data_IF_711861771441
#
_entry.id   IF_711861771441
#
_cell.length_a   1.000
_cell.length_b   1.000
_cell.length_c   1.000
_cell.angle_alpha   90.00
_cell.angle_beta   90.00
_cell.angle_gamma   90.00
#
_symmetry.space_group_name_H-M   'P 1'
#
loop_
_entity.id
_entity.type
_entity.pdbx_description
1 polymer ?
#
# COMPACT_ATOMS: atom_id res chain seq x y z
N UNK A 1 -21.33 -10.35 4.69
CA UNK A 1 -20.88 -11.60 4.23
C UNK A 1 -19.21 -11.26 4.43
N UNK A 2 -19.42 -11.96 6.00
CA UNK A 2 -17.63 -12.03 6.68
C UNK A 2 -17.23 -13.33 6.09
N UNK A 3 -16.10 -12.81 4.71
CA UNK A 3 -15.05 -13.88 4.09
C UNK A 3 -14.24 -13.92 5.27
N UNK A 4 -14.20 -15.12 5.52
CA UNK A 4 -12.58 -15.11 6.46
C UNK A 4 -11.51 -14.52 6.21
N UNK A 5 -10.82 -13.56 6.89
CA UNK A 5 -10.14 -12.94 6.84
C UNK A 5 -8.74 -13.43 6.21
N UNK A 6 -8.78 -14.65 6.99
CA UNK A 6 -7.71 -15.48 6.57
C UNK A 6 -7.63 -16.03 5.24
N UNK A 7 -8.92 -16.58 4.58
CA UNK A 7 -9.13 -17.04 3.46
C UNK A 7 -8.95 -16.19 2.17
N UNK A 8 -9.16 -14.82 2.50
CA UNK A 8 -8.36 -14.24 1.62
C UNK A 8 -7.01 -13.57 2.14
N UNK A 9 -6.54 -13.52 3.17
CA UNK A 9 -4.85 -13.63 3.70
C UNK A 9 -4.08 -14.67 2.40
N UNK A 10 -4.72 -15.81 2.36
CA UNK A 10 -3.89 -17.06 1.51
C UNK A 10 -3.84 -17.10 0.21
N UNK A 11 -5.19 -16.41 -0.37
CA UNK A 11 -5.64 -16.00 -1.53
C UNK A 11 -4.51 -15.15 -1.64
N UNK A 12 -5.18 -13.73 -1.14
CA UNK A 12 -3.65 -12.60 -1.94
C UNK A 12 -2.41 -12.72 -1.36
N UNK A 13 -2.12 -13.91 -0.80
CA UNK A 13 -0.54 -14.44 -0.57
C UNK A 13 0.56 -15.40 -1.92
N UNK A 14 -0.64 -15.72 -2.42
CA UNK A 14 -0.47 -17.25 -3.22
C UNK A 14 -0.44 -16.08 -4.70
N UNK A 15 -1.39 -15.44 -4.65
CA UNK A 15 -1.51 -14.50 -6.17
C UNK A 15 -0.49 -13.01 -6.14
N UNK A 16 0.63 -13.41 -4.71
CA UNK A 16 1.42 -12.21 -5.22
C UNK A 16 2.82 -13.03 -5.27
N UNK A 17 2.34 -13.91 -4.80
CA UNK A 17 3.83 -14.42 -4.86
C UNK A 17 3.69 -15.02 -6.54
N UNK A 18 2.64 -14.93 -6.88
CA UNK A 18 2.84 -15.65 -8.45
C UNK A 18 3.16 -14.10 -9.55
N UNK A 19 2.68 -13.39 -9.28
CA UNK A 19 2.86 -11.95 -9.16
C UNK A 19 4.25 -11.01 -9.51
N UNK A 20 4.94 -11.70 -8.02
CA UNK A 20 6.48 -11.93 -8.14
C UNK A 20 7.21 -12.19 -8.58
N UNK A 21 7.21 -13.49 -8.92
CA UNK A 21 8.34 -14.40 -10.25
C UNK A 21 8.32 -13.77 -11.46
N UNK A 22 7.09 -13.09 -11.56
CA UNK A 22 7.35 -12.59 -13.05
C UNK A 22 7.08 -11.07 -13.12
N UNK A 23 7.66 -10.43 -12.47
CA UNK A 23 7.50 -8.86 -12.39
C UNK A 23 9.12 -8.82 -13.10
N UNK A 24 9.66 -7.96 -13.60
CA UNK A 24 10.65 -7.15 -14.31
C UNK A 24 10.31 -5.40 -14.43
N UNK A 25 11.78 -4.74 -13.95
CA UNK A 25 11.34 -3.49 -14.09
C UNK A 25 11.37 -2.85 -15.11
N UNK A 26 10.97 -1.80 -15.54
CA UNK A 26 10.79 -0.67 -17.04
C UNK A 26 12.59 -0.66 -16.97
N UNK A 27 13.05 -0.41 -18.43
CA UNK A 27 13.81 0.68 -18.66
C UNK A 27 14.00 1.28 -19.61
N UNK A 28 14.08 2.71 -20.26
CA UNK A 28 14.59 3.05 -18.88
C UNK A 28 13.73 3.95 -17.84
N UNK A 29 14.50 3.44 -16.66
CA UNK A 29 13.02 4.22 -15.71
C UNK A 29 12.42 6.04 -15.95
N UNK A 30 11.58 5.91 -15.78
CA UNK A 30 10.53 7.12 -15.94
C UNK A 30 9.57 7.19 -15.07
N UNK A 31 9.40 8.06 -13.79
CA UNK A 31 9.34 8.22 -13.05
C UNK A 31 8.54 9.74 -12.70
N UNK A 32 7.11 10.60 -13.48
CA UNK A 32 6.85 11.73 -13.42
C UNK A 32 6.06 12.19 -12.08
N UNK A 33 6.61 13.44 -11.20
CA UNK A 33 6.54 14.54 -10.48
C UNK A 33 4.68 14.06 -9.57
N UNK A 34 3.73 13.92 -11.23
CA UNK A 34 2.63 14.03 -10.81
C UNK A 34 2.11 12.18 -10.30
N UNK A 35 3.33 11.75 -10.80
CA UNK A 35 2.76 9.91 -10.07
C UNK A 35 3.55 9.88 -8.74
N UNK A 36 4.29 10.80 -8.09
CA UNK A 36 5.05 10.69 -7.31
C UNK A 36 4.09 11.87 -6.17
N UNK A 37 3.55 12.51 -6.25
CA UNK A 37 2.39 13.29 -6.09
C UNK A 37 0.83 12.57 -5.85
N UNK A 38 0.28 11.64 -6.84
CA UNK A 38 -0.49 11.01 -6.79
C UNK A 38 -0.23 10.03 -5.58
N UNK A 39 0.99 9.08 -5.30
CA UNK A 39 1.03 8.09 -4.67
C UNK A 39 1.20 9.06 -3.07
N UNK A 40 1.75 10.31 -2.93
CA UNK A 40 1.77 10.81 -1.84
C UNK A 40 0.34 11.51 -1.19
N UNK A 41 -0.73 11.62 -2.57
CA UNK A 41 -1.95 11.72 -1.88
C UNK A 41 -2.77 10.48 -1.44
N UNK A 42 -2.55 9.33 -2.34
CA UNK A 42 -3.09 7.81 -1.81
C UNK A 42 -2.70 7.40 -0.40
N UNK A 43 -1.14 8.00 0.05
CA UNK A 43 -0.98 7.33 1.56
C UNK A 43 -1.89 8.22 2.40
N UNK A 44 -1.91 9.86 2.16
CA UNK A 44 -2.84 10.70 3.07
C UNK A 44 -3.79 10.28 3.23
N UNK A 45 -4.67 9.63 2.23
CA UNK A 45 -6.03 9.09 2.19
C UNK A 45 -6.35 7.75 3.01
N UNK A 46 -5.39 6.84 2.84
CA UNK A 46 -5.21 5.76 3.63
C UNK A 46 -5.02 5.86 5.29
N UNK A 47 -4.53 6.99 5.69
CA UNK A 47 -3.89 7.46 6.58
C UNK A 47 -5.15 8.08 7.38
N UNK A 48 -6.01 9.00 6.97
CA UNK A 48 -7.36 8.52 6.99
C UNK A 48 -8.26 7.73 7.29
N UNK A 49 -8.73 7.31 6.34
CA UNK A 49 -8.82 5.51 6.72
C UNK A 49 -8.81 5.07 7.43
N UNK A 50 -7.63 4.99 8.40
CA UNK A 50 -6.55 4.45 9.63
C UNK A 50 -7.18 4.80 10.33
N UNK A 51 -7.42 6.45 10.60
CA UNK A 51 -7.87 6.98 12.10
C UNK A 51 -9.59 6.73 11.97
N UNK A 52 -10.15 7.01 10.44
CA UNK A 52 -12.05 6.88 10.74
C UNK A 52 -11.69 5.42 11.56
N UNK A 53 -11.40 4.07 10.53
CA UNK A 53 -11.74 2.74 11.45
C UNK A 53 -10.84 2.71 12.87
N UNK A 54 -10.05 3.07 13.19
CA UNK A 54 -9.80 3.04 14.89
C UNK A 54 -10.96 3.79 15.80
N UNK A 55 -11.25 5.01 14.89
CA UNK A 55 -12.40 5.76 15.87
C UNK A 55 -13.46 4.63 15.54
N UNK A 56 -13.92 3.56 14.63
CA UNK A 56 -15.24 2.85 14.55
C UNK A 56 -14.27 1.69 16.00
N UNK A 57 -13.37 1.41 16.50
CA UNK A 57 -12.78 0.43 17.18
C UNK A 57 -12.70 -0.95 16.12
N UNK A 58 -12.59 -0.43 14.93
CA UNK A 58 -12.27 -2.06 13.70
C UNK A 58 -10.72 -1.86 13.31
N UNK A 59 -10.08 -1.47 14.76
CA UNK A 59 -8.62 -1.80 15.04
C UNK A 59 -7.74 -2.54 13.64
N UNK A 60 -8.36 -3.86 13.31
CA UNK A 60 -7.34 -4.70 12.54
C UNK A 60 -7.39 -4.37 10.98
N UNK A 61 -8.06 -3.42 10.56
CA UNK A 61 -9.03 -2.75 9.65
C UNK A 61 -7.92 -1.21 9.35
N UNK A 62 -7.65 -0.93 10.86
CA UNK A 62 -7.54 0.59 10.88
C UNK A 62 -5.77 0.07 10.68
N UNK A 63 -4.93 -0.53 11.71
CA UNK A 63 -3.72 -1.17 10.88
C UNK A 63 -3.16 -1.37 9.51
N UNK A 64 -4.70 -2.06 9.09
CA UNK A 64 -4.13 -2.55 7.42
C UNK A 64 -3.99 -1.49 6.46
N UNK A 65 -4.87 -0.41 6.95
CA UNK A 65 -4.93 1.32 6.05
C UNK A 65 -3.88 1.65 6.33
N UNK A 66 -3.10 1.39 7.77
CA UNK A 66 -1.36 2.57 7.83
C UNK A 66 -0.56 1.78 7.17
N UNK A 67 -0.64 0.59 7.60
CA UNK A 67 0.50 -0.29 7.15
C UNK A 67 0.82 -0.35 5.21
N UNK A 68 -0.42 -0.05 4.92
CA UNK A 68 -0.24 0.85 3.68
C UNK A 68 0.23 2.05 3.18
N UNK A 69 -0.45 2.68 3.74
CA UNK A 69 0.32 4.15 3.97
C UNK A 69 1.60 3.83 3.75
N UNK A 70 2.15 3.80 4.54
CA UNK A 70 3.67 3.06 5.33
C UNK A 70 4.43 2.44 4.64
N UNK A 71 4.14 1.49 3.26
CA UNK A 71 4.67 0.67 2.36
C UNK A 71 4.52 1.79 0.84
N UNK A 72 3.83 2.95 0.48
CA UNK A 72 3.71 3.72 -0.30
C UNK A 72 4.91 4.91 -0.09
N UNK A 73 5.12 4.85 1.01
CA UNK A 73 5.80 6.14 1.25
C UNK A 73 7.07 5.91 1.26
N UNK A 74 7.10 4.42 1.67
CA UNK A 74 8.68 3.37 2.01
C UNK A 74 9.23 3.37 0.52
N UNK A 75 8.33 2.92 -0.27
CA UNK A 75 8.67 2.84 -1.90
C UNK A 75 8.94 3.56 -2.69
N UNK A 76 8.83 4.84 -2.33
CA UNK A 76 9.45 6.54 -2.91
C UNK A 76 10.31 6.83 -2.29
N UNK A 77 10.73 6.49 -0.32
CA UNK A 77 12.28 6.24 -0.01
C UNK A 77 13.36 5.90 -0.33
N UNK A 78 12.71 4.89 -1.36
CA UNK A 78 13.82 3.65 -1.44
C UNK A 78 14.41 4.11 -3.05
N UNK A 79 13.59 4.91 -4.02
CA UNK A 79 13.58 5.21 -5.20
C UNK A 79 14.17 7.17 -5.13
N UNK A 80 14.55 7.47 -3.65
CA UNK A 80 15.10 8.81 -3.63
C UNK A 80 14.01 9.82 -3.79
N UNK A 81 12.70 9.31 -4.08
CA UNK A 81 12.03 10.50 -4.97
C UNK A 81 11.24 11.54 -3.68
N UNK A 82 11.49 11.16 -2.54
CA UNK A 82 11.00 12.26 -1.28
C UNK A 82 11.37 12.45 -0.05
N UNK A 83 11.60 13.31 0.55
CA UNK A 83 13.04 13.87 1.93
C UNK A 83 12.00 13.57 2.57
N UNK A 84 12.48 13.73 3.98
CA UNK A 84 11.64 13.26 5.33
C UNK A 84 11.17 14.57 5.36
#
# INVERSE_FOLDING_TARGET
MTEDAAERATTYIETMTVTLAHLKPRTPLQISKEKVDKTIEVAARYTNDAKYYAGKQQSVTALACVTYAEGLLDALKFLDLIEP
#
